data_IF_481196058104
#
_entry.id   IF_481196058104
#
_cell.length_a   1.000
_cell.length_b   1.000
_cell.length_c   1.000
_cell.angle_alpha   90.00
_cell.angle_beta   90.00
_cell.angle_gamma   90.00
#
_symmetry.space_group_name_H-M   'P 1'
#
loop_
_entity.id
_entity.type
_entity.pdbx_description
1 polymer ?
#
# COMPACT_ATOMS: atom_id res chain seq x y z
N UNK A 1 -2.84 -1.18 30.57
CA UNK A 1 -3.07 0.36 31.38
C UNK A 1 -2.64 1.63 30.09
N UNK A 2 -3.35 2.45 29.67
CA UNK A 2 -2.78 2.75 28.81
C UNK A 2 -1.95 4.36 28.93
N UNK A 3 -2.39 5.23 27.71
CA UNK A 3 -0.94 6.61 27.35
C UNK A 3 -1.90 7.28 28.85
N UNK A 4 -1.28 8.05 29.31
CA UNK A 4 -1.53 9.28 30.53
C UNK A 4 -1.69 10.55 30.25
N UNK A 5 -1.26 10.94 28.64
CA UNK A 5 -1.66 12.22 28.67
C UNK A 5 -2.60 12.34 26.48
N UNK A 6 -2.84 13.21 26.23
CA UNK A 6 -3.64 13.08 24.62
C UNK A 6 -2.60 12.58 24.13
N UNK A 7 -3.73 11.27 23.30
CA UNK A 7 -2.80 10.46 22.25
C UNK A 7 -3.13 11.06 20.35
N UNK A 8 -2.36 11.42 20.14
CA UNK A 8 -1.78 12.63 18.97
C UNK A 8 -2.21 12.16 17.98
N UNK A 9 -1.30 10.81 17.27
CA UNK A 9 -1.68 10.29 16.21
C UNK A 9 -2.12 8.60 17.11
N UNK A 10 -2.50 7.97 15.74
CA UNK A 10 -2.21 6.56 15.95
C UNK A 10 -2.17 5.76 14.36
N UNK A 11 -1.76 4.88 14.43
CA UNK A 11 -1.29 4.11 12.88
C UNK A 11 -1.42 2.60 13.38
N UNK A 12 -2.83 1.81 12.04
CA UNK A 12 -2.57 0.52 12.27
C UNK A 12 -0.98 -0.43 11.35
N UNK A 13 -0.90 -1.40 11.48
CA UNK A 13 0.22 -1.88 11.10
C UNK A 13 -0.17 -2.23 9.35
N UNK A 14 0.60 -2.42 8.70
CA UNK A 14 0.29 -3.39 7.01
C UNK A 14 -0.93 -4.01 7.18
N UNK A 15 -0.13 -5.72 7.99
CA UNK A 15 -0.92 -5.90 8.21
C UNK A 15 -2.16 -6.74 9.40
N UNK A 16 -2.18 -5.16 9.60
CA UNK A 16 -3.39 -5.08 10.69
C UNK A 16 -3.58 -5.71 12.09
N UNK A 17 -2.21 -6.18 12.35
CA UNK A 17 -2.07 -7.42 13.15
C UNK A 17 -1.58 -6.06 14.91
N UNK A 18 -1.22 -4.92 14.37
CA UNK A 18 -0.70 -4.09 15.35
C UNK A 18 -1.48 -2.35 15.30
N UNK A 19 -1.46 -1.94 16.17
CA UNK A 19 -1.68 -0.63 16.47
C UNK A 19 -0.73 0.01 17.00
N UNK A 20 -0.18 0.93 16.32
CA UNK A 20 0.79 2.25 17.27
C UNK A 20 0.22 3.19 17.74
N UNK A 21 0.16 3.62 18.80
CA UNK A 21 -0.20 5.56 19.23
C UNK A 21 1.14 6.35 20.29
N UNK A 22 1.20 7.28 19.62
CA UNK A 22 1.75 8.34 19.93
C UNK A 22 0.83 9.58 20.81
N UNK A 23 1.22 9.90 22.06
CA UNK A 23 0.63 10.62 23.10
C UNK A 23 1.52 11.99 23.63
N UNK A 24 1.18 12.76 24.14
CA UNK A 24 1.22 14.13 24.47
C UNK A 24 2.45 13.61 26.24
N UNK A 25 2.13 11.96 26.63
CA UNK A 25 2.99 11.62 27.71
C UNK A 25 4.10 11.31 27.34
N UNK A 26 4.82 11.93 26.25
CA UNK A 26 6.11 11.62 25.67
C UNK A 26 6.36 10.08 25.03
N UNK A 27 5.48 9.23 25.23
CA UNK A 27 5.86 7.95 24.95
C UNK A 27 5.11 7.08 23.66
N UNK A 28 5.65 6.07 23.16
CA UNK A 28 5.10 5.45 22.02
C UNK A 28 4.23 4.44 22.48
N UNK A 29 3.28 3.59 21.75
CA UNK A 29 2.76 1.92 22.25
C UNK A 29 2.88 1.60 21.22
N UNK A 30 2.57 0.20 20.92
CA UNK A 30 2.32 -0.67 20.28
C UNK A 30 1.44 -1.73 21.10
N UNK A 31 0.26 -1.92 20.31
CA UNK A 31 -0.89 -2.72 20.39
C UNK A 31 -0.95 -3.84 19.95
N UNK A 32 -1.67 -5.01 20.62
CA UNK A 32 -2.60 -5.95 19.69
C UNK A 32 -3.42 -5.36 19.48
N UNK A 33 -4.14 -6.24 17.91
CA UNK A 33 -5.49 -5.35 17.92
C UNK A 33 -6.33 -6.25 18.28
N UNK A 34 -6.24 -7.44 17.93
CA UNK A 34 -7.10 -8.73 18.39
C UNK A 34 -7.43 -8.77 20.10
N UNK A 35 -6.38 -8.36 20.90
CA UNK A 35 -6.50 -8.45 22.31
C UNK A 35 -6.95 -7.24 22.83
N UNK A 36 -7.10 -6.09 22.47
CA UNK A 36 -6.76 -5.21 23.06
C UNK A 36 -5.80 -4.71 24.12
N UNK A 37 -4.24 -5.02 24.23
CA UNK A 37 -3.65 -5.16 24.92
C UNK A 37 -2.24 -4.38 24.51
N UNK A 38 -1.65 -3.30 25.07
CA UNK A 38 -0.34 -3.17 25.20
C UNK A 38 0.75 -4.58 24.77
N UNK A 39 1.73 -4.61 23.98
CA UNK A 39 2.67 -5.44 23.86
C UNK A 39 3.48 -4.77 23.62
N UNK A 40 4.22 -3.92 23.30
CA UNK A 40 5.16 -2.93 23.34
C UNK A 40 4.84 -1.53 23.80
N UNK A 41 6.06 -1.19 24.60
CA UNK A 41 5.93 0.08 25.30
C UNK A 41 5.26 0.31 27.15
N UNK A 42 5.47 1.31 27.74
CA UNK A 42 6.05 2.41 26.83
C UNK A 42 6.87 2.71 26.52
N UNK A 43 7.27 3.21 25.15
CA UNK A 43 8.83 3.21 24.47
C UNK A 43 9.11 4.95 24.73
N UNK A 44 10.08 4.87 25.89
CA UNK A 44 10.55 6.51 26.17
C UNK A 44 11.92 6.40 25.43
N UNK A 45 12.17 7.97 25.49
CA UNK A 45 13.06 8.77 24.91
C UNK A 45 12.62 10.24 24.81
N UNK A 46 11.95 10.22 23.97
CA UNK A 46 11.23 11.94 23.50
C UNK A 46 11.01 12.40 25.01
N UNK A 47 11.60 13.51 25.14
CA UNK A 47 11.59 14.62 26.18
C UNK A 47 10.32 16.06 26.05
N UNK A 48 9.33 15.83 24.81
CA UNK A 48 8.17 16.31 24.38
C UNK A 48 7.44 15.23 24.12
N UNK A 49 6.34 15.78 23.54
CA UNK A 49 5.18 14.76 23.25
C UNK A 49 4.94 14.51 22.10
N UNK A 50 4.68 13.18 22.27
CA UNK A 50 4.65 12.84 20.34
C UNK A 50 3.62 13.43 19.94
N UNK A 51 3.62 14.36 18.70
CA UNK A 51 2.84 14.70 17.75
C UNK A 51 2.05 13.85 16.61
N UNK A 52 2.96 13.15 15.95
CA UNK A 52 3.46 12.18 14.95
C UNK A 52 3.98 11.04 14.89
N UNK A 53 3.37 9.69 14.39
CA UNK A 53 3.99 8.69 14.18
C UNK A 53 3.82 8.28 12.84
N UNK A 54 4.48 7.18 12.03
CA UNK A 54 4.17 6.72 11.26
C UNK A 54 4.92 4.86 11.15
N UNK A 55 4.42 4.06 10.22
CA UNK A 55 5.08 3.01 10.11
C UNK A 55 5.53 2.45 9.05
N UNK A 56 6.99 1.36 9.28
CA UNK A 56 7.66 1.71 7.90
C UNK A 56 6.64 0.38 7.24
N UNK A 57 6.82 0.45 5.52
CA UNK A 57 6.07 -0.21 4.78
C UNK A 57 5.88 -1.97 5.34
N UNK A 58 6.75 -2.57 5.68
CA UNK A 58 7.04 -3.74 6.12
C UNK A 58 6.29 -3.75 7.84
N UNK A 59 5.70 -2.78 8.45
CA UNK A 59 5.73 -2.64 9.96
C UNK A 59 6.40 -3.14 10.47
N UNK A 60 7.71 -3.24 10.43
CA UNK A 60 9.22 -3.64 11.47
C UNK A 60 9.53 -2.24 11.99
N UNK A 61 9.56 -1.14 11.43
CA UNK A 61 10.02 0.10 12.18
C UNK A 61 8.43 0.79 12.44
N UNK A 62 8.92 1.83 13.74
CA UNK A 62 8.57 3.00 13.88
C UNK A 62 9.14 4.24 14.06
N UNK A 63 8.50 5.49 12.99
CA UNK A 63 9.35 7.11 13.13
C UNK A 63 7.89 7.48 13.82
N UNK A 64 8.75 8.22 15.02
CA UNK A 64 7.83 9.28 15.64
C UNK A 64 7.85 10.90 15.83
N UNK A 65 7.67 11.56 15.26
CA UNK A 65 8.24 13.01 15.39
C UNK A 65 7.64 13.62 16.91
N UNK A 66 8.31 14.67 17.83
CA UNK A 66 7.73 15.40 18.95
C UNK A 66 7.80 16.56 19.03
N UNK A 67 7.56 17.55 20.37
CA UNK A 67 8.07 18.37 20.43
C UNK A 67 9.09 18.67 21.11
N UNK A 68 9.76 17.53 21.22
CA UNK A 68 11.06 18.10 21.67
C UNK A 68 11.89 18.05 20.51
N UNK A 69 11.52 18.29 19.19
CA UNK A 69 12.64 19.12 17.83
C UNK A 69 13.18 17.69 17.81
N UNK A 70 12.75 16.45 17.86
CA UNK A 70 13.72 15.12 17.16
C UNK A 70 13.00 14.09 16.67
N UNK A 71 12.89 13.79 15.34
CA UNK A 71 12.01 12.15 14.88
C UNK A 71 13.03 11.07 16.45
N UNK A 72 12.35 10.43 16.26
CA UNK A 72 13.13 8.70 16.73
C UNK A 72 12.54 7.39 15.92
N UNK A 73 13.15 6.57 15.83
CA UNK A 73 13.09 5.53 15.00
C UNK A 73 12.83 4.34 16.27
N UNK A 74 12.20 3.08 15.76
CA UNK A 74 11.93 2.67 16.90
C UNK A 74 11.63 1.08 16.25
N UNK A 75 12.30 -0.18 17.11
CA UNK A 75 11.93 -1.76 16.38
C UNK A 75 10.67 -2.06 16.98
N UNK A 76 9.89 -2.21 16.18
CA UNK A 76 8.06 -2.34 16.57
C UNK A 76 8.09 -3.50 17.62
N UNK A 77 9.27 -4.75 17.28
CA UNK A 77 9.08 -5.83 18.33
C UNK A 77 9.41 -6.11 19.12
N UNK A 78 11.10 -5.61 19.72
CA UNK A 78 11.85 -5.13 20.87
C UNK A 78 10.84 -3.78 21.52
N UNK A 79 10.63 -2.75 21.07
CA UNK A 79 10.03 -1.46 21.27
C UNK A 79 11.78 -0.59 21.91
N UNK A 80 12.66 -0.88 21.35
CA UNK A 80 13.92 -0.04 21.47
C UNK A 80 14.37 0.36 20.31
N UNK A 81 14.73 1.78 20.64
CA UNK A 81 15.02 2.69 19.89
C UNK A 81 16.30 2.25 19.14
N UNK A 82 16.18 2.57 17.45
CA UNK A 82 17.19 2.22 16.55
C UNK A 82 18.09 3.47 15.98
N UNK A 83 19.28 3.43 16.36
CA UNK A 83 19.94 4.73 16.48
C UNK A 83 19.72 5.95 17.12
N UNK A 84 20.52 6.69 16.46
CA UNK A 84 20.28 7.75 17.63
C UNK A 84 19.26 8.89 16.84
N UNK A 85 18.79 9.60 17.92
CA UNK A 85 17.70 10.55 16.92
C UNK A 85 17.60 11.42 16.40
N UNK A 86 17.15 11.68 14.89
CA UNK A 86 17.06 12.42 14.13
C UNK A 86 17.58 13.82 14.23
N UNK A 87 18.47 14.32 14.19
CA UNK A 87 18.20 16.18 14.79
C UNK A 87 18.75 17.21 13.60
N UNK A 88 17.99 18.15 13.66
CA UNK A 88 18.21 19.65 12.49
C UNK A 88 16.36 20.04 12.54
N UNK A 89 15.79 19.91 12.69
CA UNK A 89 14.06 20.66 13.41
C UNK A 89 14.99 21.69 14.36
N UNK A 90 14.58 23.04 14.35
CA UNK A 90 14.72 23.97 15.16
C UNK A 90 13.50 23.78 15.92
N UNK A 91 12.35 23.60 15.58
CA UNK A 91 10.95 23.49 15.79
C UNK A 91 10.24 22.67 15.92
N UNK A 92 9.07 22.39 16.79
CA UNK A 92 8.31 21.12 16.77
C UNK A 92 7.96 20.48 15.32
N UNK A 93 8.37 18.94 15.61
CA UNK A 93 8.42 18.05 14.43
C UNK A 93 6.86 17.85 14.60
N UNK A 94 5.67 18.18 13.36
CA UNK A 94 4.60 18.43 13.86
C UNK A 94 3.85 17.04 12.49
N UNK A 95 4.69 16.29 11.60
CA UNK A 95 4.12 15.63 10.87
C UNK A 95 5.21 14.55 10.45
N UNK A 96 5.13 13.14 10.21
CA UNK A 96 5.87 12.21 9.70
C UNK A 96 5.46 11.03 8.56
N UNK A 97 6.14 10.58 8.08
CA UNK A 97 5.76 9.57 7.00
C UNK A 97 6.91 9.13 6.43
N UNK A 98 6.82 7.79 5.97
CA UNK A 98 8.11 6.75 5.60
C UNK A 98 8.19 6.85 4.34
N UNK A 99 9.26 7.03 3.14
CA UNK A 99 8.92 6.52 2.10
C UNK A 99 8.19 4.76 1.73
N UNK A 100 7.53 4.83 0.50
CA UNK A 100 7.31 3.48 -0.22
C UNK A 100 8.05 2.22 0.24
N UNK A 101 9.70 2.75 0.02
CA UNK A 101 10.37 1.78 0.25
C UNK A 101 11.01 1.49 1.51
N UNK A 102 10.83 2.74 2.96
CA UNK A 102 10.89 2.30 4.35
C UNK A 102 12.36 2.32 3.98
N UNK A 103 13.36 3.42 3.22
CA UNK A 103 14.94 4.03 3.07
C UNK A 103 14.66 5.23 3.69
N UNK A 104 13.88 5.80 3.41
CA UNK A 104 13.53 7.50 3.85
C UNK A 104 12.39 7.85 4.72
N UNK A 105 12.43 8.75 5.72
CA UNK A 105 11.47 9.79 6.09
C UNK A 105 11.44 11.15 6.15
N UNK A 106 9.83 11.60 6.01
CA UNK A 106 9.93 13.19 5.78
C UNK A 106 9.02 13.16 6.99
N UNK A 107 9.69 14.04 7.25
CA UNK A 107 9.16 15.41 7.85
C UNK A 107 8.63 16.97 8.19
N UNK A 108 7.52 17.44 8.64
CA UNK A 108 7.32 18.59 8.21
C UNK A 108 7.24 19.41 10.02
N UNK A 109 8.00 20.49 10.10
CA UNK A 109 8.18 21.40 11.67
C UNK A 109 7.43 22.65 11.39
N UNK A 110 7.40 23.03 12.62
CA UNK A 110 6.81 24.34 13.20
C UNK A 110 7.97 25.98 12.70
N UNK A 111 9.18 25.15 12.44
CA UNK A 111 10.03 25.84 11.66
C UNK A 111 10.17 25.86 10.30
N UNK A 112 8.65 25.59 9.76
CA UNK A 112 8.70 26.05 8.48
C UNK A 112 9.23 25.02 7.45
N UNK A 113 10.19 24.07 7.72
CA UNK A 113 10.80 23.24 6.94
C UNK A 113 10.26 22.12 6.96
N UNK A 114 10.39 21.46 5.90
CA UNK A 114 10.13 19.99 5.15
C UNK A 114 11.69 19.34 5.34
N UNK A 115 11.52 18.00 5.66
CA UNK A 115 13.15 17.59 5.64
C UNK A 115 13.18 15.78 5.66
N UNK A 116 13.59 15.64 4.80
CA UNK A 116 14.48 13.99 4.17
C UNK A 116 15.19 13.63 5.03
N UNK A 117 15.03 12.40 5.26
CA UNK A 117 16.27 11.72 6.41
C UNK A 117 16.49 10.34 5.34
N UNK A 118 17.78 10.03 5.79
CA UNK A 118 18.56 8.49 5.59
C UNK A 118 17.99 7.56 6.49
N UNK A 119 17.24 6.46 6.39
CA UNK A 119 17.30 5.80 7.65
C UNK A 119 18.07 5.30 8.46
N UNK A 120 19.13 4.78 7.03
CA UNK A 120 20.42 4.17 7.15
C UNK A 120 21.94 4.51 8.10
N UNK A 121 21.99 5.73 7.99
CA UNK A 121 22.67 6.59 8.55
C UNK A 121 22.21 7.55 9.61
N UNK A 122 20.80 7.37 9.72
CA UNK A 122 20.34 8.51 10.57
C UNK A 122 20.87 9.94 9.98
N UNK A 123 20.94 10.64 9.13
CA UNK A 123 21.53 11.68 8.58
C UNK A 123 20.11 12.51 7.75
N UNK A 124 20.37 13.74 7.99
CA UNK A 124 19.22 14.64 7.13
C UNK A 124 20.10 14.62 5.60
N UNK A 125 19.17 13.96 4.89
CA UNK A 125 19.61 14.19 3.12
C UNK A 125 19.27 15.41 2.20
N UNK A 126 18.33 15.39 2.92
CA UNK A 126 17.48 17.19 2.05
C UNK A 126 16.70 18.31 3.08
N UNK A 127 16.32 19.46 2.61
CA UNK A 127 15.67 19.75 3.91
C UNK A 127 14.91 21.00 2.72
N UNK A 128 14.16 21.34 2.53
CA UNK A 128 13.31 22.82 2.05
C UNK A 128 12.58 23.74 2.90
N UNK A 129 12.78 24.78 2.23
CA UNK A 129 12.06 26.11 2.92
C UNK A 129 11.31 26.43 2.23
N UNK A 130 10.07 25.65 1.79
CA UNK A 130 9.17 26.51 0.75
C UNK A 130 8.46 27.41 1.30
N UNK A 131 7.59 27.33 2.58
CA UNK A 131 6.91 27.68 3.60
C UNK A 131 7.12 29.06 4.21
N UNK A 132 5.79 29.18 4.34
CA UNK A 132 6.29 30.92 5.07
C UNK A 132 5.81 30.51 6.41
N UNK A 133 4.59 29.36 6.65
CA UNK A 133 4.37 29.18 7.91
C UNK A 133 4.60 27.84 8.26
N UNK A 134 4.38 27.27 9.76
CA UNK A 134 4.11 26.40 10.35
C UNK A 134 4.31 24.58 9.46
N UNK A 135 5.13 23.89 8.75
CA UNK A 135 4.57 23.03 7.80
C UNK A 135 3.69 21.67 8.93
N UNK A 136 2.30 21.55 8.87
CA UNK A 136 1.52 21.05 9.54
C UNK A 136 1.23 19.64 9.12
N UNK A 137 1.62 19.03 7.97
CA UNK A 137 1.20 17.73 7.46
C UNK A 137 2.26 17.24 6.19
N UNK A 138 2.71 16.33 6.36
CA UNK A 138 3.93 15.42 5.19
C UNK A 138 3.16 14.58 4.58
N UNK A 139 3.18 14.05 3.31
CA UNK A 139 2.90 12.45 2.60
C UNK A 139 3.96 12.22 1.60
N UNK A 140 4.66 10.98 1.66
CA UNK A 140 5.32 10.19 0.63
C UNK A 140 3.88 10.11 -0.84
N UNK A 141 4.23 10.43 -1.80
CA UNK A 141 3.53 9.61 -2.73
C UNK A 141 4.16 7.95 -2.77
N UNK A 142 2.79 7.59 -3.56
CA UNK A 142 3.24 6.18 -3.90
C UNK A 142 4.16 5.56 -4.70
N UNK A 143 4.60 6.55 -5.64
CA UNK A 143 6.30 6.30 -6.14
C UNK A 143 7.63 6.77 -5.75
N UNK A 144 7.44 7.61 -4.24
CA UNK A 144 8.32 7.58 -3.56
C UNK A 144 8.88 8.98 -4.31
N UNK A 145 8.97 9.29 -5.61
CA UNK A 145 9.16 10.31 -6.25
C UNK A 145 8.87 11.77 -5.64
N UNK A 146 7.85 12.30 -4.98
CA UNK A 146 7.25 13.14 -4.52
C UNK A 146 6.79 13.11 -3.25
N UNK A 147 7.01 14.68 -2.61
CA UNK A 147 6.05 14.64 -1.08
C UNK A 147 5.23 16.24 -1.57
N UNK A 148 4.14 15.70 -0.66
CA UNK A 148 3.57 16.76 -0.64
C UNK A 148 3.68 17.36 0.98
N UNK A 149 3.53 18.53 1.23
CA UNK A 149 3.74 19.05 2.64
C UNK A 149 1.93 20.24 2.35
N UNK A 150 1.73 20.52 3.48
CA UNK A 150 0.27 21.57 4.16
C UNK A 150 1.19 22.41 5.29
N UNK A 151 1.05 24.15 4.89
CA UNK A 151 1.15 24.85 5.99
C UNK A 151 -0.01 25.59 6.40
N UNK A 152 0.39 26.31 7.92
CA UNK A 152 -0.41 27.24 8.22
C UNK A 152 -0.15 28.73 7.74
N UNK A 153 0.32 28.29 6.12
CA UNK A 153 0.31 29.91 5.08
C UNK A 153 -0.75 29.57 4.32
N UNK A 154 -1.49 28.19 4.51
CA UNK A 154 -2.88 28.18 3.56
C UNK A 154 -2.27 27.50 2.15
N UNK A 155 -1.10 26.77 2.13
CA UNK A 155 -0.62 26.27 0.72
C UNK A 155 -0.45 24.96 1.44
N UNK A 156 -0.62 24.18 0.17
CA UNK A 156 0.24 22.94 -0.29
C UNK A 156 0.87 22.70 -1.30
N UNK A 157 2.07 22.35 -0.87
CA UNK A 157 3.21 21.73 -1.98
C UNK A 157 3.62 20.67 -1.98
N UNK A 158 4.15 20.27 -3.78
CA UNK A 158 4.04 19.04 -4.16
C UNK A 158 5.70 19.38 -4.99
N UNK A 159 6.88 18.59 -3.94
CA UNK A 159 8.01 18.87 -4.31
C UNK A 159 8.50 17.27 -4.93
N UNK A 160 9.51 17.58 -5.63
CA UNK A 160 10.01 16.26 -6.17
C UNK A 160 11.37 16.25 -5.38
N UNK A 161 11.84 14.72 -4.69
CA UNK A 161 12.38 14.49 -4.28
C UNK A 161 13.53 13.11 -4.60
N UNK A 162 14.79 13.81 -5.30
CA UNK A 162 16.08 12.77 -5.64
C UNK A 162 16.65 12.06 -4.62
N UNK A 163 15.50 11.15 -4.36
CA UNK A 163 15.75 9.99 -3.50
C UNK A 163 16.79 8.77 -4.13
N UNK A 164 17.79 8.29 -3.61
CA UNK A 164 18.71 6.79 -3.93
C UNK A 164 17.55 5.61 -3.70
N UNK A 165 16.64 6.01 -4.77
CA UNK A 165 16.30 4.85 -5.58
C UNK A 165 17.38 4.14 -6.69
N UNK A 166 18.61 3.89 -6.03
CA UNK A 166 19.85 3.83 -6.87
C UNK A 166 19.44 2.68 -7.61
N UNK A 167 19.38 3.29 -9.07
CA UNK A 167 19.42 1.64 -9.90
C UNK A 167 20.33 0.40 -9.74
N UNK A 168 20.40 -0.25 -8.52
CA UNK A 168 20.79 -1.46 -8.23
C UNK A 168 20.77 -2.68 -9.02
N UNK A 169 19.65 -2.14 -9.83
CA UNK A 169 19.43 -3.21 -10.90
C UNK A 169 20.08 -2.52 -12.25
N UNK A 170 21.34 -2.68 -12.49
CA UNK A 170 21.70 -2.30 -13.91
C UNK A 170 21.38 -4.03 -14.43
N UNK A 171 19.43 -4.19 -14.85
CA UNK A 171 19.92 -3.64 -16.28
C UNK A 171 18.40 -3.64 -16.86
N UNK A 172 17.45 -2.95 -15.52
CA UNK A 172 16.15 -2.03 -16.32
C UNK A 172 16.19 -0.98 -16.08
N UNK A 173 16.93 -0.64 -16.84
CA UNK A 173 16.53 1.15 -17.19
C UNK A 173 15.07 1.65 -16.48
N UNK A 174 14.98 2.71 -15.99
CA UNK A 174 13.45 3.75 -16.24
C UNK A 174 12.25 3.21 -16.83
N UNK A 175 12.40 2.35 -16.62
CA UNK A 175 10.81 1.96 -16.92
C UNK A 175 9.57 2.28 -16.51
N UNK A 176 9.21 3.94 -16.48
CA UNK A 176 8.24 4.61 -16.09
C UNK A 176 7.24 3.90 -17.01
N UNK A 177 5.63 3.27 -16.43
CA UNK A 177 4.65 2.75 -17.12
C UNK A 177 3.74 3.48 -17.73
N UNK A 178 4.71 4.41 -19.38
CA UNK A 178 4.08 4.93 -19.90
C UNK A 178 3.12 4.20 -20.81
N UNK A 179 2.30 5.31 -21.23
CA UNK A 179 1.06 4.91 -22.01
C UNK A 179 1.88 3.85 -23.45
N UNK A 180 3.05 4.11 -22.96
CA UNK A 180 3.78 3.49 -24.78
C UNK A 180 4.22 1.98 -24.36
N UNK A 181 3.93 1.79 -23.09
CA UNK A 181 5.19 0.44 -22.55
C UNK A 181 3.73 -1.12 -22.97
N UNK A 182 5.16 -2.01 -23.40
CA UNK A 182 4.20 -3.36 -24.28
C UNK A 182 3.84 -3.91 -22.86
N UNK A 183 2.43 -5.03 -23.18
CA UNK A 183 2.26 -5.60 -22.16
C UNK A 183 3.15 -6.70 -21.90
N UNK A 184 4.26 -7.10 -22.69
CA UNK A 184 5.23 -7.91 -22.36
C UNK A 184 6.31 -7.31 -21.38
N UNK A 185 6.78 -6.03 -21.69
CA UNK A 185 7.63 -5.14 -20.99
C UNK A 185 6.79 -4.90 -19.29
N UNK A 186 5.34 -4.60 -19.28
CA UNK A 186 4.79 -4.70 -17.83
C UNK A 186 4.76 -6.35 -16.87
N UNK A 187 5.07 -7.03 -18.07
CA UNK A 187 5.02 -8.45 -17.38
C UNK A 187 6.31 -8.67 -16.53
N UNK A 188 7.33 -8.01 -17.50
CA UNK A 188 9.12 -8.76 -16.99
C UNK A 188 9.22 -7.37 -15.84
N UNK A 189 8.25 -5.99 -15.89
CA UNK A 189 8.58 -5.52 -14.69
C UNK A 189 8.13 -6.07 -13.37
N UNK A 190 6.50 -6.98 -13.23
CA UNK A 190 6.36 -7.02 -12.43
C UNK A 190 6.85 -8.05 -11.68
N UNK A 191 7.63 -9.37 -12.30
CA UNK A 191 8.21 -10.21 -12.50
C UNK A 191 9.40 -9.95 -11.72
N UNK A 192 10.32 -8.75 -12.36
CA UNK A 192 11.16 -8.04 -11.55
C UNK A 192 11.07 -7.47 -10.48
N UNK A 193 9.71 -7.05 -10.37
CA UNK A 193 9.76 -6.62 -8.86
C UNK A 193 9.27 -7.41 -7.60
N UNK A 194 9.43 -9.23 -8.12
CA UNK A 194 9.24 -9.96 -7.12
C UNK A 194 7.80 -10.67 -7.36
N UNK A 195 7.20 -10.17 -8.37
CA UNK A 195 6.31 -11.13 -8.68
C UNK A 195 6.25 -12.28 -9.04
N UNK A 196 5.60 -13.73 -8.57
CA UNK A 196 5.70 -14.85 -9.19
C UNK A 196 5.32 -15.20 -10.57
N UNK A 197 6.05 -15.31 -11.29
CA UNK A 197 5.63 -15.67 -13.09
C UNK A 197 5.19 -17.53 -12.64
N UNK A 198 3.60 -17.17 -13.52
CA UNK A 198 2.76 -18.53 -13.14
C UNK A 198 2.98 -19.24 -14.61
N UNK A 199 3.57 -18.63 -15.88
CA UNK A 199 3.73 -18.72 -17.10
C UNK A 199 4.28 -19.97 -17.04
N UNK A 200 5.17 -20.48 -16.88
CA UNK A 200 5.76 -22.15 -16.79
C UNK A 200 5.05 -22.95 -15.42
N UNK A 201 4.31 -22.46 -15.56
CA UNK A 201 3.31 -23.85 -14.08
C UNK A 201 2.01 -24.42 -14.85
N UNK A 202 1.64 -23.67 -15.49
CA UNK A 202 0.74 -23.97 -16.37
C UNK A 202 0.25 -23.93 -18.07
N UNK A 203 -0.15 -24.51 -18.59
CA UNK A 203 -0.51 -24.77 -20.29
C UNK A 203 -1.00 -23.20 -20.58
N UNK A 204 -0.22 -22.17 -21.52
CA UNK A 204 -0.81 -21.62 -21.34
C UNK A 204 -1.32 -21.16 -22.90
N UNK A 205 -1.02 -22.27 -23.51
CA UNK A 205 -1.28 -22.64 -25.03
C UNK A 205 -2.79 -23.22 -25.35
N UNK A 206 -3.30 -24.06 -24.09
CA UNK A 206 -4.79 -25.14 -24.76
C UNK A 206 -5.95 -25.44 -24.03
N UNK A 207 -6.70 -25.58 -23.95
CA UNK A 207 -7.96 -26.16 -23.54
C UNK A 207 -8.02 -26.33 -21.91
N UNK A 208 -7.18 -25.92 -20.84
CA UNK A 208 -7.70 -25.78 -19.05
C UNK A 208 -8.29 -24.39 -19.19
N UNK A 209 -8.09 -22.88 -19.47
CA UNK A 209 -8.50 -22.61 -19.34
C UNK A 209 -9.77 -21.85 -19.75
N UNK A 210 -11.05 -22.01 -19.02
CA UNK A 210 -12.27 -21.48 -19.08
C UNK A 210 -13.10 -20.00 -18.83
N UNK A 211 -13.14 -19.08 -19.83
CA UNK A 211 -13.70 -18.43 -19.62
C UNK A 211 -14.98 -18.44 -18.87
N UNK A 212 -14.91 -17.69 -17.56
CA UNK A 212 -16.34 -17.97 -16.44
C UNK A 212 -17.08 -16.54 -16.45
N UNK A 213 -16.16 -15.45 -16.97
CA UNK A 213 -17.03 -13.97 -17.37
C UNK A 213 -16.22 -13.54 -18.34
N UNK A 214 -17.11 -12.71 -18.93
CA UNK A 214 -16.67 -12.08 -19.53
C UNK A 214 -16.95 -10.66 -19.24
N UNK A 215 -16.26 -9.56 -19.39
CA UNK A 215 -16.44 -8.11 -19.46
C UNK A 215 -15.46 -6.79 -19.82
N UNK A 216 -16.11 -5.45 -20.56
CA UNK A 216 -15.49 -5.05 -21.49
C UNK A 216 -13.90 -4.76 -21.34
N UNK A 217 -13.77 -5.03 -20.05
CA UNK A 217 -12.09 -4.26 -19.31
C UNK A 217 -11.34 -5.60 -19.16
N UNK A 218 -12.04 -6.55 -19.54
CA UNK A 218 -11.12 -8.12 -19.00
C UNK A 218 -11.89 -9.33 -18.61
N UNK A 219 -11.20 -10.65 -19.04
CA UNK A 219 -12.06 -11.58 -18.98
C UNK A 219 -11.64 -12.37 -17.34
N UNK A 220 -12.45 -13.08 -16.89
CA UNK A 220 -12.26 -13.71 -15.65
C UNK A 220 -11.82 -15.50 -16.27
N UNK A 221 -10.56 -16.49 -16.06
CA UNK A 221 -10.65 -17.04 -16.56
C UNK A 221 -10.07 -18.40 -14.92
N UNK A 222 -10.68 -19.60 -15.73
CA UNK A 222 -10.45 -20.83 -14.78
C UNK A 222 -9.38 -21.56 -15.08
N UNK A 223 -7.94 -21.34 -14.27
CA UNK A 223 -7.11 -22.18 -15.05
C UNK A 223 -6.36 -23.63 -13.89
N UNK A 224 -5.54 -24.27 -14.69
CA UNK A 224 -5.46 -25.47 -13.71
C UNK A 224 -3.56 -25.27 -13.88
N UNK A 225 -3.10 -25.70 -12.40
CA UNK A 225 -1.59 -25.69 -12.73
C UNK A 225 -0.91 -26.97 -13.06
N UNK A 226 0.21 -27.61 -13.12
CA UNK A 226 0.95 -28.82 -13.52
C UNK A 226 0.88 -29.09 -12.35
N UNK A 227 0.70 -29.12 -10.88
CA UNK A 227 0.74 -29.82 -10.24
C UNK A 227 -0.70 -30.10 -9.64
N UNK A 228 -1.70 -29.79 -10.50
CA UNK A 228 -3.43 -30.61 -10.51
C UNK A 228 -4.34 -28.87 -9.37
N UNK A 229 -3.63 -27.60 -9.58
CA UNK A 229 -4.19 -26.95 -8.12
C UNK A 229 -5.01 -26.03 -9.23
N UNK A 230 -6.39 -25.82 -8.84
CA UNK A 230 -7.03 -24.62 -9.26
C UNK A 230 -6.63 -22.91 -9.56
N UNK A 231 -6.62 -22.05 -10.26
CA UNK A 231 -6.39 -21.19 -9.71
C UNK A 231 -7.94 -20.44 -10.58
N UNK A 232 -7.76 -19.10 -10.30
CA UNK A 232 -8.51 -17.95 -10.92
C UNK A 232 -7.22 -16.88 -11.85
N UNK A 233 -8.22 -16.54 -13.04
CA UNK A 233 -6.97 -15.94 -14.00
C UNK A 233 -7.73 -14.59 -14.44
N UNK A 234 -7.66 -13.25 -13.98
CA UNK A 234 -8.54 -12.33 -14.34
C UNK A 234 -7.49 -11.48 -15.26
N UNK A 235 -7.75 -11.56 -16.87
CA UNK A 235 -6.74 -11.44 -17.67
C UNK A 235 -7.60 -9.93 -18.44
N UNK A 236 -6.22 -8.85 -18.62
CA UNK A 236 -7.07 -8.32 -19.84
C UNK A 236 -5.88 -8.14 -21.00
N UNK A 237 -6.61 -7.51 -21.88
CA UNK A 237 -6.31 -7.78 -23.27
C UNK A 237 -4.94 -7.19 -23.68
N UNK A 238 -3.95 -7.48 -24.21
CA UNK A 238 -2.68 -7.11 -24.09
C UNK A 238 -3.32 -5.52 -25.84
N UNK A 239 -3.88 -6.11 -26.52
CA UNK A 239 -4.79 -4.76 -27.20
C UNK A 239 -4.98 -3.64 -26.37
N UNK A 240 -6.33 -3.82 -25.34
CA UNK A 240 -6.51 -2.72 -24.45
C UNK A 240 -5.24 -2.34 -23.43
N UNK A 241 -4.07 -3.04 -23.21
CA UNK A 241 -2.97 -2.61 -22.69
C UNK A 241 -1.89 -2.05 -23.27
N UNK A 242 -1.44 -2.08 -24.43
CA UNK A 242 -0.58 -1.88 -24.90
C UNK A 242 -1.22 -0.42 -25.63
N UNK A 243 -2.41 0.08 -26.08
CA UNK A 243 -2.55 1.07 -26.99
C UNK A 243 -3.06 2.34 -25.48
N UNK A 244 -3.21 2.03 -24.10
CA UNK A 244 -3.70 2.57 -23.56
C UNK A 244 -3.44 4.21 -22.69
N UNK A 245 -4.34 5.20 -23.31
CA UNK A 245 -4.72 6.20 -22.37
C UNK A 245 -4.18 5.68 -20.54
N UNK A 246 -3.73 6.60 -20.18
CA UNK A 246 -3.37 6.48 -18.46
C UNK A 246 -4.41 6.12 -17.97
N UNK A 247 -5.99 6.65 -18.11
CA UNK A 247 -6.95 5.51 -17.05
C UNK A 247 -7.24 4.28 -16.89
N UNK A 248 -6.80 3.49 -18.25
CA UNK A 248 -7.43 2.24 -18.06
C UNK A 248 -5.69 1.47 -17.36
N UNK A 249 -4.50 2.23 -17.16
CA UNK A 249 -3.29 1.62 -17.03
C UNK A 249 -3.34 1.60 -15.13
N UNK A 250 -3.92 2.98 -14.92
CA UNK A 250 -4.33 3.33 -13.69
C UNK A 250 -4.79 2.56 -12.80
N UNK A 251 -6.34 2.24 -13.91
CA UNK A 251 -7.30 1.32 -13.02
C UNK A 251 -6.73 0.13 -13.10
N UNK A 252 -5.83 -0.71 -14.03
CA UNK A 252 -5.22 -1.84 -14.01
C UNK A 252 -4.39 -1.97 -12.34
N UNK A 253 -3.66 -0.98 -12.79
CA UNK A 253 -2.70 -1.13 -11.09
C UNK A 253 -3.06 -0.90 -10.06
N UNK A 254 -3.85 -0.33 -9.60
CA UNK A 254 -4.46 0.30 -8.70
C UNK A 254 -5.90 -1.35 -8.21
N UNK A 255 -6.17 -2.18 -9.51
CA UNK A 255 -7.00 -3.49 -8.86
C UNK A 255 -5.52 -4.15 -8.69
N UNK A 256 -4.46 -4.20 -9.45
CA UNK A 256 -3.05 -5.50 -8.79
C UNK A 256 -2.54 -5.08 -7.34
N UNK A 257 -2.52 -3.84 -7.25
CA UNK A 257 -2.06 -3.18 -6.04
C UNK A 257 -3.48 -3.31 -4.57
N UNK A 258 -4.01 -3.19 -5.04
CA UNK A 258 -5.43 -3.84 -3.76
C UNK A 258 -5.79 -5.50 -3.61
N UNK A 259 -5.29 -6.11 -4.50
CA UNK A 259 -5.24 -7.41 -4.33
C UNK A 259 -4.29 -8.61 -4.00
N UNK A 260 -3.11 -7.66 -4.38
CA UNK A 260 -1.58 -7.87 -3.73
C UNK A 260 -1.33 -7.59 -1.95
N UNK A 261 -2.49 -6.76 -1.71
CA UNK A 261 -2.61 -6.67 0.26
C UNK A 261 -3.80 -7.00 0.90
N UNK A 262 -4.65 -8.04 -0.50
CA UNK A 262 -6.10 -8.24 0.46
C UNK A 262 -5.34 -9.62 1.01
N UNK A 263 -5.94 -9.84 2.45
CA UNK A 263 -5.70 -10.88 2.61
C UNK A 263 -6.85 -11.07 3.64
N UNK A 264 -7.72 -11.76 3.44
CA UNK A 264 -9.25 -12.52 3.72
C UNK A 264 -9.81 -13.86 3.86
N UNK A 265 -10.11 -14.95 4.25
CA UNK A 265 -10.25 -15.78 4.45
C UNK A 265 -11.24 -16.41 3.20
N UNK A 266 -11.93 -15.43 2.45
CA UNK A 266 -13.20 -15.69 1.54
C UNK A 266 -12.73 -15.04 0.25
N UNK A 267 -11.48 -14.32 0.29
CA UNK A 267 -11.47 -13.82 -1.47
C UNK A 267 -9.86 -14.09 -1.70
N UNK A 268 -9.89 -14.29 -2.93
CA UNK A 268 -8.63 -14.68 -3.41
C UNK A 268 -7.08 -13.57 -3.56
N UNK A 269 -6.00 -14.79 -2.79
CA UNK A 269 -4.90 -14.22 -2.54
C UNK A 269 -4.41 -14.09 -3.62
N UNK A 270 -3.69 -12.81 -3.88
CA UNK A 270 -2.63 -12.74 -5.36
C UNK A 270 -1.56 -14.23 -5.10
N UNK A 271 -1.24 -14.84 -5.86
CA UNK A 271 -0.63 -15.77 -6.14
C UNK A 271 0.79 -15.66 -6.98
N UNK A 272 0.58 -14.66 -8.22
CA UNK A 272 1.19 -14.61 -9.19
C UNK A 272 0.68 -13.71 -10.65
N UNK A 273 1.56 -13.63 -11.30
CA UNK A 273 1.23 -13.12 -13.22
C UNK A 273 1.70 -13.81 -13.96
N UNK A 274 0.68 -14.21 -14.97
CA UNK A 274 0.86 -15.07 -16.17
C UNK A 274 0.98 -13.97 -17.27
N UNK A 275 1.71 -14.11 -18.45
CA UNK A 275 1.12 -14.25 -19.77
C UNK A 275 0.48 -15.31 -20.23
N UNK A 276 -0.67 -14.98 -20.19
CA UNK A 276 -1.84 -15.70 -21.12
C UNK A 276 -1.95 -15.81 -22.67
N UNK A 277 -1.72 -17.27 -23.55
CA UNK A 277 -1.84 -17.18 -24.65
C UNK A 277 -0.92 -16.25 -25.78
N UNK A 278 -0.10 -15.75 -24.68
CA UNK A 278 0.79 -14.60 -25.47
C UNK A 278 0.11 -14.00 -26.04
N UNK A 279 -1.06 -12.93 -25.28
CA UNK A 279 -2.04 -12.03 -25.98
C UNK A 279 -2.26 -11.85 -24.34
N UNK A 280 -2.62 -12.10 -23.25
CA UNK A 280 -3.32 -11.56 -22.47
C UNK A 280 -2.38 -11.71 -21.21
N UNK A 281 -2.22 -10.11 -20.11
CA UNK A 281 -1.59 -10.00 -18.84
C UNK A 281 -2.77 -10.46 -17.82
N UNK A 282 -2.43 -11.35 -17.06
CA UNK A 282 -3.22 -12.43 -16.00
C UNK A 282 -2.77 -11.92 -14.71
N UNK A 283 -3.59 -11.79 -14.04
CA UNK A 283 -3.05 -11.82 -12.75
C UNK A 283 -3.69 -13.30 -12.08
N UNK A 284 -2.81 -14.06 -11.30
CA UNK A 284 -3.18 -15.59 -11.10
C UNK A 284 -3.38 -14.92 -9.32
N UNK A 285 -4.88 -16.01 -9.15
CA UNK A 285 -5.01 -15.70 -7.78
C UNK A 285 -5.71 -17.03 -7.73
N UNK A 286 -5.23 -17.78 -6.30
CA UNK A 286 -6.20 -19.02 -5.85
C UNK A 286 -7.73 -19.01 -6.36
N UNK A 287 -8.04 -20.14 -7.11
CA UNK A 287 -9.10 -20.63 -7.18
C UNK A 287 -10.44 -21.28 -5.92
N UNK A 288 -10.82 -20.36 -5.60
CA UNK A 288 -11.95 -20.77 -4.66
C UNK A 288 -13.15 -21.51 -4.85
N UNK A 289 -13.49 -22.58 -5.33
CA UNK A 289 -14.45 -23.46 -5.23
C UNK A 289 -15.70 -22.98 -4.44
N UNK A 290 -15.62 -22.07 -3.29
CA UNK A 290 -16.50 -20.96 -3.39
C UNK A 290 -16.91 -19.94 -3.78
N UNK A 291 -16.23 -19.46 -4.58
CA UNK A 291 -15.84 -18.52 -5.20
C UNK A 291 -17.27 -18.21 -6.79
N UNK A 292 -17.24 -19.41 -7.04
CA UNK A 292 -18.64 -20.10 -7.66
C UNK A 292 -19.79 -20.07 -6.97
N UNK A 293 -20.02 -19.17 -6.51
CA UNK A 293 -21.74 -19.19 -5.55
C UNK A 293 -22.72 -19.88 -5.78
N UNK A 294 -22.79 -20.15 -7.14
CA UNK A 294 -23.48 -21.22 -7.90
C UNK A 294 -23.55 -23.12 -7.68
N UNK A 295 -22.10 -22.91 -7.82
CA UNK A 295 -21.54 -24.03 -7.39
C UNK A 295 -21.53 -24.58 -6.75
N UNK A 296 -20.80 -24.00 -5.48
CA UNK A 296 -20.70 -23.87 -4.01
C UNK A 296 -22.33 -24.14 -3.37
N UNK A 297 -23.01 -23.66 -3.80
CA UNK A 297 -24.51 -23.49 -2.91
C UNK A 297 -25.42 -25.04 -3.41
N UNK A 298 -24.73 -25.29 -5.22
CA UNK A 298 -25.11 -26.80 -5.41
C UNK A 298 -24.60 -28.08 -4.97
N UNK A 299 -23.36 -27.53 -4.58
CA UNK A 299 -22.35 -28.95 -3.71
C UNK A 299 -22.42 -28.78 -1.94
N UNK A 300 -23.31 -27.55 -1.77
CA UNK A 300 -23.18 -27.24 -0.03
C UNK A 300 -24.35 -26.71 -0.03
N UNK A 301 -25.79 -27.91 -0.03
CA UNK A 301 -26.90 -27.46 -0.04
C UNK A 301 -27.79 -26.67 1.72
N UNK A 302 -26.72 -27.69 2.53
CA UNK A 302 -26.84 -26.56 3.98
C UNK A 302 -25.74 -25.07 4.22
N UNK A 303 -25.10 -24.68 3.06
CA UNK A 303 -24.28 -23.78 3.38
C UNK A 303 -25.61 -22.80 4.10
N UNK A 304 -25.13 -21.82 4.68
CA UNK A 304 -25.43 -20.84 5.96
C UNK A 304 -25.24 -19.50 4.89
N UNK A 305 -26.97 -18.94 3.79
CA UNK A 305 -26.89 -17.88 2.46
C UNK A 305 -26.71 -16.64 3.48
N UNK A 306 -26.77 -16.34 4.42
CA UNK A 306 -27.01 -15.20 4.86
C UNK A 306 -25.30 -15.05 5.72
N UNK A 307 -24.63 -15.91 5.72
CA UNK A 307 -23.44 -15.51 6.31
C UNK A 307 -22.42 -15.38 5.38
N UNK A 308 -22.52 -16.35 4.29
CA UNK A 308 -21.96 -15.54 2.57
C UNK A 308 -21.97 -14.61 2.47
N UNK A 309 -23.51 -13.59 2.30
CA UNK A 309 -23.69 -12.76 2.05
C UNK A 309 -22.67 -11.56 2.87
N UNK A 310 -22.98 -11.90 4.13
CA UNK A 310 -22.35 -11.04 5.17
C UNK A 310 -20.88 -10.87 4.43
N UNK A 311 -20.38 -12.33 4.66
CA UNK A 311 -18.88 -12.46 4.46
C UNK A 311 -18.42 -11.34 2.53
N UNK A 312 -19.27 -11.55 1.61
CA UNK A 312 -19.27 -10.89 0.43
C UNK A 312 -19.28 -9.28 0.72
N UNK A 313 -20.23 -8.79 1.20
CA UNK A 313 -20.28 -7.64 2.19
C UNK A 313 -19.39 -7.00 2.54
N UNK A 314 -18.67 -7.85 3.47
CA UNK A 314 -17.31 -7.51 4.28
C UNK A 314 -16.46 -7.33 3.17
N UNK A 315 -16.17 -8.03 2.18
CA UNK A 315 -15.41 -7.94 0.51
C UNK A 315 -15.28 -7.33 0.35
N UNK A 316 -16.26 -6.33 0.08
CA UNK A 316 -17.40 -5.49 -0.98
C UNK A 316 -16.51 -4.01 -0.37
N UNK A 317 -17.11 -4.02 0.87
CA UNK A 317 -16.90 -2.92 2.00
C UNK A 317 -15.35 -2.75 2.12
N UNK A 318 -14.21 -3.84 2.34
CA UNK A 318 -13.13 -3.67 2.30
C UNK A 318 -12.75 -3.12 0.62
N UNK A 319 -13.13 -3.60 -0.18
CA UNK A 319 -12.93 -2.81 -1.55
C UNK A 319 -13.24 -1.17 -1.29
N UNK A 320 -14.58 -1.07 -0.70
CA UNK A 320 -15.04 0.40 -0.71
C UNK A 320 -14.01 1.46 0.02
N UNK A 321 -14.14 1.00 1.56
CA UNK A 321 -13.38 1.94 2.29
C UNK A 321 -11.96 2.28 2.41
N UNK A 322 -11.13 1.79 1.50
CA UNK A 322 -9.85 1.73 0.70
C UNK A 322 -9.92 2.77 -0.18
N UNK A 323 -10.93 3.61 -0.40
CA UNK A 323 -11.44 4.99 -1.35
C UNK A 323 -11.35 4.39 -2.75
N UNK A 324 -12.13 3.34 -3.21
CA UNK A 324 -12.32 2.53 -4.44
C UNK A 324 -13.36 3.26 -5.29
N UNK A 325 -14.05 3.86 -4.95
CA UNK A 325 -15.21 4.39 -5.66
C UNK A 325 -15.73 5.62 -5.69
N UNK A 326 -15.01 7.02 -5.95
CA UNK A 326 -15.55 8.21 -6.39
C UNK A 326 -14.67 8.66 -7.93
N UNK A 327 -14.79 8.01 -8.84
CA UNK A 327 -14.49 8.54 -10.14
C UNK A 327 -15.48 8.07 -11.13
N UNK A 328 -16.14 8.73 -11.60
CA UNK A 328 -17.05 8.69 -13.24
C UNK A 328 -18.87 8.21 -12.49
N UNK A 329 -19.41 8.90 -11.95
CA UNK A 329 -20.92 9.36 -12.04
C UNK A 329 -20.95 10.84 -12.95
N UNK A 330 -20.95 10.26 -14.27
CA UNK A 330 -21.37 11.02 -15.27
C UNK A 330 -22.47 10.55 -16.55
N UNK A 331 -23.60 10.73 -16.14
CA UNK A 331 -24.71 10.45 -16.65
C UNK A 331 -26.00 10.17 -15.80
N UNK A 332 -26.42 11.03 -15.24
CA UNK A 332 -28.04 10.93 -15.19
C UNK A 332 -28.20 12.77 -15.10
N UNK A 333 -28.85 13.16 -16.51
CA UNK A 333 -29.09 14.85 -16.78
C UNK A 333 -29.36 14.96 -17.80
N UNK A 334 -30.19 14.01 -18.77
CA UNK A 334 -30.70 14.33 -19.77
C UNK A 334 -32.41 13.34 -20.10
N UNK A 335 -33.05 14.54 -19.17
CA UNK A 335 -34.63 14.77 -19.48
C UNK A 335 -35.53 15.27 -18.61
N UNK A 336 -36.19 16.35 -19.59
CA UNK A 336 -37.03 17.88 -18.70
C UNK A 336 -36.79 18.73 -18.70
#
# INVERSE_FOLDING_TARGET
MGHTGYVRSVRFSPDGSRLVSGSKDKTVRVWDVERGATIAGPLKGHTGGVRSIALSPDGSQIVSGSWDRTLRLWDTRSGEMIGNPFNGHTGWVCSVDFSPLGIYVVSGGEDKTVCLWDIRNGSEAQSFEEHAGGVLSVAFSPCGQHVASGSYDGKVIIGDVSCDYSDSADSIGRQVVSSEMSTQQMFDCLTASGCIDLSSQMDTRQDTAMIVSGGGFGDIWKGQLHNGGKVAIKAWRTNALGNCDYKTLKRAARELYCWSRMDHPNIHRLQGVIMLRDQYLGMVSEWMDKGNLHEYLRNHPDADRFKMCVDIAFGLAYMHTTNTVHGDLKAMGSRG
#
